data_IF_326659084555
#
_entry.id   IF_326659084555
#
_cell.length_a   1.000
_cell.length_b   1.000
_cell.length_c   1.000
_cell.angle_alpha   90.00
_cell.angle_beta   90.00
_cell.angle_gamma   90.00
#
_symmetry.space_group_name_H-M   'P 1'
#
loop_
_entity.id
_entity.type
_entity.pdbx_description
1 polymer ?
#
# COMPACT_ATOMS: atom_id res chain seq x y z
N UNK A 1 -8.46 -11.42 3.33
CA UNK A 1 -9.21 -10.31 3.11
C UNK A 1 -10.70 -10.65 3.19
N UNK A 2 -11.40 -9.51 3.68
CA UNK A 2 -12.64 -9.65 3.18
C UNK A 2 -13.43 -9.03 1.79
N UNK A 3 -14.20 -9.60 1.20
CA UNK A 3 -14.42 -8.58 -0.43
C UNK A 3 -14.25 -7.60 -0.39
N UNK A 4 -14.66 -6.53 0.37
CA UNK A 4 -14.22 -5.14 0.19
C UNK A 4 -12.30 -4.83 0.67
N UNK A 5 -11.80 -5.36 0.86
CA UNK A 5 -10.77 -5.43 1.32
C UNK A 5 -9.71 -5.70 -0.02
N UNK A 6 -10.63 -7.15 -0.49
CA UNK A 6 -10.00 -8.04 -1.36
C UNK A 6 -9.22 -7.40 -2.56
N UNK A 7 -10.66 -6.33 -2.87
CA UNK A 7 -10.67 -5.60 -3.88
C UNK A 7 -10.10 -4.46 -3.98
N UNK A 8 -9.50 -3.67 -2.97
CA UNK A 8 -8.47 -2.68 -2.54
C UNK A 8 -7.10 -3.56 -2.84
N UNK A 9 -7.14 -4.55 -2.59
CA UNK A 9 -6.11 -5.45 -2.55
C UNK A 9 -5.48 -5.44 -4.47
N UNK A 10 -6.85 -6.32 -4.77
CA UNK A 10 -6.73 -6.51 -6.28
C UNK A 10 -6.54 -5.80 -7.50
N UNK A 11 -6.73 -4.44 -7.18
CA UNK A 11 -6.65 -3.28 -8.03
C UNK A 11 -5.47 -2.82 -7.35
N UNK A 12 -4.75 -2.85 -6.64
CA UNK A 12 -3.10 -2.25 -6.48
C UNK A 12 -2.45 -3.81 -7.71
N UNK A 13 -2.68 -4.59 -6.88
CA UNK A 13 -1.77 -5.80 -7.57
C UNK A 13 -2.23 -5.56 -9.27
N UNK A 14 -3.34 -5.56 -9.51
CA UNK A 14 -3.45 -5.16 -10.98
C UNK A 14 -2.87 -4.17 -11.42
N UNK A 15 -2.90 -3.09 -10.66
CA UNK A 15 -1.64 -1.97 -11.00
C UNK A 15 -0.09 -1.97 -10.84
N UNK A 16 0.25 -2.66 -10.53
CA UNK A 16 1.90 -3.24 -9.96
C UNK A 16 1.98 -4.12 -11.28
N UNK A 17 1.04 -5.15 -11.68
CA UNK A 17 1.18 -6.00 -12.60
C UNK A 17 1.03 -5.26 -13.97
N UNK A 18 0.01 -4.47 -14.79
CA UNK A 18 0.71 -3.74 -15.19
C UNK A 18 1.97 -2.82 -16.06
N UNK A 19 2.28 -2.26 -14.43
CA UNK A 19 3.55 -1.82 -14.31
C UNK A 19 4.81 -2.36 -15.41
N UNK A 20 4.76 -3.71 -14.16
CA UNK A 20 6.12 -4.35 -14.32
C UNK A 20 5.99 -5.33 -15.60
N UNK A 21 5.07 -5.28 -16.76
CA UNK A 21 4.58 -5.28 -18.01
C UNK A 21 4.77 -4.21 -18.85
N UNK A 22 5.09 -2.95 -18.36
CA UNK A 22 5.49 -2.37 -19.13
C UNK A 22 4.53 -1.55 -19.81
N UNK A 23 3.19 -1.69 -19.36
CA UNK A 23 2.02 -1.12 -19.95
C UNK A 23 1.89 0.21 -20.40
N UNK A 24 2.38 1.06 -18.92
CA UNK A 24 2.10 2.50 -18.30
C UNK A 24 0.71 2.42 -18.16
N UNK A 25 0.25 1.90 -17.07
CA UNK A 25 -1.27 2.32 -16.46
C UNK A 25 -0.97 3.86 -15.97
N UNK A 26 -2.10 4.56 -16.23
CA UNK A 26 -2.59 5.77 -15.79
C UNK A 26 -1.96 5.63 -13.97
N UNK A 27 -1.76 6.67 -13.42
CA UNK A 27 -1.36 7.17 -12.01
C UNK A 27 -2.43 6.22 -11.23
N UNK A 28 -2.29 5.39 -10.49
CA UNK A 28 -3.21 4.90 -9.22
C UNK A 28 -3.39 6.19 -8.27
N UNK A 29 -4.79 6.71 -8.56
CA UNK A 29 -4.81 7.63 -6.98
C UNK A 29 -6.33 6.98 -6.30
N UNK A 30 -5.97 6.34 -5.31
CA UNK A 30 -6.81 5.70 -4.34
C UNK A 30 -7.03 6.19 -3.03
N UNK A 31 -8.16 6.40 -2.67
CA UNK A 31 -8.71 6.53 -1.55
C UNK A 31 -9.62 5.42 -0.53
N UNK A 32 -8.76 4.54 0.54
CA UNK A 32 -9.43 3.65 0.54
C UNK A 32 -9.97 4.34 2.51
N UNK A 33 -11.64 4.69 2.57
CA UNK A 33 -12.14 4.88 3.48
C UNK A 33 -13.10 3.34 4.68
N UNK A 34 -13.26 4.29 5.63
CA UNK A 34 -14.10 3.43 6.65
C UNK A 34 -13.69 3.55 8.27
N UNK A 35 -14.33 3.54 8.66
CA UNK A 35 -13.77 3.68 10.19
C UNK A 35 -13.04 2.74 11.04
N UNK A 36 -13.08 3.28 11.78
CA UNK A 36 -11.84 3.18 12.76
C UNK A 36 -11.98 1.44 12.73
N UNK A 37 -10.69 0.38 12.84
CA UNK A 37 -11.07 -1.05 13.17
C UNK A 37 -11.61 -1.78 12.25
N UNK A 38 -11.88 -1.24 10.81
CA UNK A 38 -12.30 -1.80 9.82
C UNK A 38 -11.18 -2.44 8.97
N UNK A 39 -10.00 -2.97 9.59
CA UNK A 39 -9.09 -3.46 8.87
C UNK A 39 -8.16 -3.17 7.91
N UNK A 40 -8.56 -1.63 7.55
CA UNK A 40 -7.61 -0.82 6.34
C UNK A 40 -6.11 -1.15 6.31
N UNK A 41 -5.28 -1.15 7.39
CA UNK A 41 -4.12 -1.65 7.89
C UNK A 41 -4.02 -3.02 7.38
N UNK A 42 -4.62 -4.20 7.29
CA UNK A 42 -5.03 -5.04 6.77
C UNK A 42 -4.17 -5.27 5.46
N UNK A 43 -4.83 -4.23 4.63
CA UNK A 43 -4.78 -4.40 3.47
C UNK A 43 -3.61 -4.00 2.91
N UNK A 44 -2.87 -2.59 3.87
CA UNK A 44 -1.33 -1.93 3.20
C UNK A 44 -0.55 -3.25 3.72
N UNK A 45 -0.70 -4.49 4.82
CA UNK A 45 -0.10 -5.50 5.02
C UNK A 45 0.06 -6.62 4.31
N UNK A 46 -1.36 -6.82 3.33
CA UNK A 46 -1.11 -7.93 2.82
C UNK A 46 -0.48 -7.17 1.60
N UNK A 47 -0.92 -5.84 0.87
CA UNK A 47 -0.06 -5.14 -0.52
C UNK A 47 1.57 -5.42 0.26
N UNK A 48 2.12 -5.44 1.42
CA UNK A 48 3.24 -5.39 1.66
C UNK A 48 4.18 -6.66 1.34
N UNK A 49 3.16 -7.65 1.84
CA UNK A 49 3.77 -8.88 1.30
C UNK A 49 3.59 -9.35 0.25
N UNK A 50 3.05 -8.94 -0.41
CA UNK A 50 2.98 -9.25 -2.22
C UNK A 50 4.09 -8.28 -2.59
N UNK A 51 4.55 -7.21 -2.50
CA UNK A 51 5.28 -6.59 -2.86
C UNK A 51 6.85 -7.34 -2.55
N UNK A 52 6.79 -7.81 -1.30
CA UNK A 52 8.26 -8.76 -0.47
C UNK A 52 7.95 -10.22 -1.33
N UNK A 53 6.90 -10.79 -1.85
CA UNK A 53 6.86 -12.30 -2.63
C UNK A 53 7.15 -12.11 -4.13
N UNK A 54 6.92 -10.94 -4.76
CA UNK A 54 7.34 -10.62 -5.86
C UNK A 54 8.70 -9.86 -5.73
N UNK A 55 9.58 -9.79 -4.53
CA UNK A 55 10.67 -9.47 -5.11
C UNK A 55 10.85 -7.70 -5.41
N UNK A 56 9.79 -6.73 -5.40
CA UNK A 56 9.78 -5.73 -5.54
C UNK A 56 9.25 -4.88 -4.50
N UNK A 57 9.87 -4.91 -3.48
CA UNK A 57 10.07 -4.33 -1.95
C UNK A 57 10.32 -2.76 -2.06
N UNK A 58 11.25 -2.56 -3.21
CA UNK A 58 11.72 -1.28 -3.18
C UNK A 58 11.06 -0.60 -3.96
N UNK A 59 10.01 -1.11 -4.52
CA UNK A 59 9.06 -0.29 -5.63
C UNK A 59 7.78 0.43 -4.53
N UNK A 60 7.85 0.13 -3.54
CA UNK A 60 6.96 0.62 -2.24
C UNK A 60 7.22 1.50 -0.97
N UNK A 61 6.82 2.67 -1.27
CA UNK A 61 7.04 3.30 -0.51
C UNK A 61 6.06 3.82 0.64
N UNK A 62 5.88 3.44 2.38
CA UNK A 62 4.92 3.70 2.90
C UNK A 62 5.45 4.82 4.22
N UNK A 63 3.97 5.63 4.00
CA UNK A 63 4.55 7.04 5.11
C UNK A 63 3.03 6.59 6.28
N UNK A 64 3.11 7.33 7.07
CA UNK A 64 2.30 7.85 7.93
C UNK A 64 2.43 9.13 8.70
N UNK A 65 1.05 9.98 9.31
CA UNK A 65 1.63 11.08 9.87
C UNK A 65 2.40 10.89 11.82
N UNK A 66 2.42 10.28 12.07
CA UNK A 66 2.42 9.74 13.03
C UNK A 66 3.66 8.46 13.01
N UNK A 67 4.93 8.53 14.40
CA UNK A 67 5.77 7.49 14.38
C UNK A 67 4.93 6.16 14.72
N UNK A 68 3.90 5.86 15.46
CA UNK A 68 3.14 4.45 16.05
C UNK A 68 2.34 4.44 14.98
N UNK A 69 1.80 5.24 14.09
CA UNK A 69 1.16 4.87 12.88
C UNK A 69 2.00 4.16 11.94
N UNK A 70 3.17 5.10 11.36
CA UNK A 70 4.22 4.16 10.65
C UNK A 70 5.26 3.46 10.82
N UNK A 71 4.90 2.95 12.75
CA UNK A 71 5.19 1.55 12.99
C UNK A 71 4.49 0.28 12.63
N UNK A 72 3.20 0.53 12.57
CA UNK A 72 1.93 0.15 12.24
C UNK A 72 2.12 -1.17 11.12
N UNK A 73 2.24 -0.16 10.07
CA UNK A 73 2.49 -0.47 8.58
C UNK A 73 4.26 -0.68 8.13
N UNK A 74 4.99 -0.74 9.14
CA UNK A 74 6.16 -1.08 8.53
C UNK A 74 6.93 -0.10 7.59
N UNK A 75 6.31 1.62 7.76
CA UNK A 75 6.97 2.20 7.22
C UNK A 75 7.66 3.11 8.06
N UNK A 76 7.76 4.85 7.02
CA UNK A 76 8.44 5.42 8.12
C UNK A 76 7.03 7.21 7.67
N UNK A 77 7.66 8.33 8.87
CA UNK A 77 6.64 9.17 9.24
C UNK A 77 6.92 10.16 8.25
N UNK A 78 5.60 10.73 7.39
CA UNK A 78 5.60 11.58 6.17
C UNK A 78 7.00 12.46 5.96
N UNK A 79 7.13 13.19 7.26
CA UNK A 79 8.51 14.10 7.58
C UNK A 79 9.61 13.23 7.05
N UNK A 80 9.77 12.24 7.46
CA UNK A 80 11.22 11.18 7.24
C UNK A 80 11.47 10.91 6.01
N UNK A 81 10.59 10.56 5.64
CA UNK A 81 9.94 10.05 3.78
C UNK A 81 9.92 10.96 3.09
N UNK A 82 9.75 12.07 3.13
CA UNK A 82 9.39 13.26 2.11
C UNK A 82 10.82 14.48 2.53
N UNK A 83 11.68 14.36 3.69
CA UNK A 83 13.10 15.27 3.70
C UNK A 83 12.48 16.49 4.66
N UNK A 84 10.80 16.46 4.77
CA UNK A 84 10.68 17.60 5.22
C UNK A 84 10.74 17.98 6.94
#
# INVERSE_FOLDING_TARGET
LNPAQFRAFDIIISHLTAMQAKEEPEQLLMQLTGEGGTGKSKVIQSVTLEFTKQNVSDMLAKGAYTGIAACVIGGQTLHTLCGL
#
